data_IF_543712956720
#
_entry.id   IF_543712956720
#
_cell.length_a   1.000
_cell.length_b   1.000
_cell.length_c   1.000
_cell.angle_alpha   90.00
_cell.angle_beta   90.00
_cell.angle_gamma   90.00
#
_symmetry.space_group_name_H-M   'P 1'
#
loop_
_entity.id
_entity.type
_entity.pdbx_description
1 polymer ?
#
# COMPACT_ATOMS: atom_id res chain seq x y z
N UNK A 1 2.40 -15.38 28.34
CA UNK A 1 3.53 -15.24 27.30
C UNK A 1 2.82 -14.73 26.29
N UNK A 2 3.05 -13.07 25.96
CA UNK A 2 2.91 -12.55 25.20
C UNK A 2 3.06 -12.42 24.22
N UNK A 3 1.72 -12.62 22.56
CA UNK A 3 2.17 -12.54 21.36
C UNK A 3 1.85 -11.77 20.77
N UNK A 4 3.36 -11.13 20.15
CA UNK A 4 3.04 -10.09 19.46
C UNK A 4 2.06 -10.04 18.13
N UNK A 5 1.01 -9.63 17.81
CA UNK A 5 0.25 -9.27 16.67
C UNK A 5 1.12 -8.53 16.02
N UNK A 6 1.83 -9.16 15.12
CA UNK A 6 2.21 -8.24 13.75
C UNK A 6 1.73 -8.16 12.46
N UNK A 7 0.41 -8.87 12.34
CA UNK A 7 -0.51 -8.10 11.48
C UNK A 7 -0.71 -6.79 11.05
N UNK A 8 -0.84 -6.16 11.91
CA UNK A 8 -1.57 -4.86 11.20
C UNK A 8 -0.42 -4.13 10.57
N UNK A 9 1.19 -4.22 11.10
CA UNK A 9 2.46 -4.02 10.51
C UNK A 9 2.56 -4.72 8.98
N UNK A 10 2.28 -6.04 9.03
CA UNK A 10 2.63 -6.35 7.79
C UNK A 10 1.91 -6.62 6.62
N UNK A 11 0.39 -6.44 7.25
CA UNK A 11 -0.66 -5.65 6.36
C UNK A 11 -0.18 -4.41 5.03
N UNK A 12 0.26 -3.36 5.60
CA UNK A 12 0.87 -2.28 5.06
C UNK A 12 1.89 -2.45 4.34
N UNK A 13 2.49 -3.85 4.01
CA UNK A 13 4.07 -4.22 3.29
C UNK A 13 3.24 -4.89 2.29
N UNK A 14 3.30 -4.62 0.98
CA UNK A 14 3.11 -4.11 -0.28
C UNK A 14 4.04 -4.92 -0.64
N UNK A 15 3.54 -6.54 -1.79
CA UNK A 15 4.48 -7.40 -2.53
C UNK A 15 4.76 -8.34 -1.78
N UNK A 16 4.63 -8.26 -0.56
CA UNK A 16 5.06 -9.36 0.69
C UNK A 16 3.80 -10.29 0.50
N UNK A 17 3.41 -10.73 -0.42
CA UNK A 17 1.91 -11.43 -0.78
C UNK A 17 1.70 -12.61 0.49
N UNK A 18 2.65 -13.39 -0.07
CA UNK A 18 2.49 -14.79 1.06
C UNK A 18 2.50 -14.72 2.40
N UNK A 19 3.74 -13.49 3.11
CA UNK A 19 3.29 -13.31 4.39
C UNK A 19 2.17 -12.76 4.62
N UNK A 20 1.71 -11.69 4.21
CA UNK A 20 0.62 -11.10 4.20
C UNK A 20 -0.90 -11.87 4.03
N UNK A 21 -0.83 -12.69 3.46
CA UNK A 21 -2.06 -13.95 3.52
C UNK A 21 -2.33 -14.99 4.60
N UNK A 22 -0.90 -14.88 5.29
CA UNK A 22 -0.81 -16.19 6.35
C UNK A 22 -1.21 -15.02 7.61
N UNK A 23 -1.13 -13.99 7.51
CA UNK A 23 -1.44 -12.83 8.79
C UNK A 23 -3.12 -12.13 8.55
N UNK A 24 -3.27 -12.11 7.20
CA UNK A 24 -4.55 -11.40 7.32
C UNK A 24 -5.87 -12.17 8.33
N UNK A 25 -5.87 -12.69 8.34
CA UNK A 25 -6.88 -14.20 9.04
C UNK A 25 -6.73 -13.79 10.79
N UNK A 26 -5.80 -12.81 11.24
CA UNK A 26 -5.90 -12.81 12.43
C UNK A 26 -6.09 -11.54 13.14
N UNK A 27 -6.39 -10.07 12.48
CA UNK A 27 -6.28 -9.30 12.78
C UNK A 27 -7.18 -8.32 11.72
N UNK A 28 -8.18 -7.78 12.64
CA UNK A 28 -9.04 -6.76 12.21
C UNK A 28 -9.38 -5.49 12.65
N UNK A 29 -8.39 -5.09 13.02
CA UNK A 29 -8.20 -3.67 13.37
C UNK A 29 -8.00 -2.72 12.27
N UNK A 30 -9.69 -2.11 12.61
CA UNK A 30 -9.72 -0.69 11.34
C UNK A 30 -9.01 0.58 11.84
N UNK A 31 -8.09 1.11 11.27
CA UNK A 31 -7.57 2.45 11.71
C UNK A 31 -8.02 3.16 10.30
N UNK A 32 -7.94 4.43 10.71
CA UNK A 32 -8.58 5.27 9.63
C UNK A 32 -7.43 5.68 9.19
N UNK A 33 -7.51 5.75 7.60
CA UNK A 33 -8.48 5.98 6.94
C UNK A 33 -8.88 4.30 6.55
N UNK A 34 -10.15 3.71 6.60
CA UNK A 34 -10.62 2.52 5.83
C UNK A 34 -9.58 2.50 4.57
N UNK A 35 -9.31 1.29 4.17
CA UNK A 35 -7.74 1.12 3.18
C UNK A 35 -8.52 -0.22 2.67
N UNK A 36 -8.00 -0.70 1.03
CA UNK A 36 -7.90 -1.67 0.87
C UNK A 36 -6.68 -2.32 0.03
N UNK A 37 -6.09 -2.97 0.04
CA UNK A 37 -5.13 -3.32 -0.96
C UNK A 37 -5.08 -4.35 -2.05
N UNK A 38 -5.15 -4.03 -3.30
CA UNK A 38 -5.78 -5.48 -4.00
C UNK A 38 -4.69 -5.79 -5.49
N UNK A 39 -4.67 -6.94 -5.52
CA UNK A 39 -3.28 -7.27 -6.30
C UNK A 39 -4.55 -7.96 -7.75
N UNK A 40 -4.01 -7.22 -9.24
CA UNK A 40 -4.35 -7.18 -10.18
C UNK A 40 -4.06 -8.45 -11.00
N UNK A 41 -2.87 -8.69 -10.96
CA UNK A 41 -1.94 -9.58 -11.36
C UNK A 41 -0.76 -9.34 -10.81
N UNK A 42 0.67 -10.79 -10.92
CA UNK A 42 1.52 -10.56 -10.30
C UNK A 42 2.75 -9.03 -10.51
N UNK A 43 2.31 -7.56 -11.33
CA UNK A 43 2.97 -6.94 -11.44
C UNK A 43 1.99 -6.15 -10.74
N UNK A 44 1.11 -5.71 -10.73
CA UNK A 44 0.16 -4.69 -10.53
C UNK A 44 -1.03 -4.76 -9.28
N UNK A 45 -0.91 -3.67 -8.48
CA UNK A 45 -1.47 -3.72 -7.31
C UNK A 45 -2.14 -2.08 -6.84
N UNK A 46 -2.80 -2.23 -6.60
CA UNK A 46 -3.76 -1.22 -6.12
C UNK A 46 -4.18 -0.69 -4.45
N UNK A 47 -3.85 0.44 -4.04
CA UNK A 47 -4.09 0.65 -2.56
C UNK A 47 -5.73 1.51 -3.01
N UNK A 48 -7.00 1.39 -2.04
CA UNK A 48 -7.78 2.26 -2.16
C UNK A 48 -7.86 3.00 -0.65
N UNK A 49 -8.06 4.04 -0.96
CA UNK A 49 -8.45 4.77 0.56
C UNK A 49 -9.59 5.49 0.55
N UNK A 50 -10.66 5.28 1.37
CA UNK A 50 -11.65 5.92 1.91
C UNK A 50 -11.47 7.05 2.64
N UNK A 51 -11.74 7.93 1.94
CA UNK A 51 -11.59 9.62 1.85
C UNK A 51 -12.36 10.17 1.68
N UNK A 52 -13.64 10.06 2.27
CA UNK A 52 -14.94 11.48 2.08
C UNK A 52 -14.62 12.20 3.15
N UNK A 53 -15.13 13.50 2.05
CA UNK A 53 -14.77 14.59 2.83
C UNK A 53 -13.79 14.93 2.58
N UNK A 54 -12.46 14.50 2.24
CA UNK A 54 -11.27 15.25 1.88
C UNK A 54 -11.34 15.79 0.39
N UNK A 55 -10.40 16.78 0.59
CA UNK A 55 -10.26 17.52 -0.89
C UNK A 55 -9.36 16.94 -1.29
N UNK A 56 -8.50 17.03 -2.72
CA UNK A 56 -7.69 16.64 -3.24
C UNK A 56 -5.97 17.34 -3.22
N UNK A 57 -6.50 18.58 -2.66
CA UNK A 57 -5.37 19.58 -1.39
C UNK A 57 -4.98 19.53 -0.57
N UNK A 58 -6.15 18.43 0.14
CA UNK A 58 -5.59 18.20 1.28
C UNK A 58 -4.97 16.53 1.86
N UNK A 59 -4.50 16.19 0.81
CA UNK A 59 -3.99 14.94 0.43
C UNK A 59 -2.56 14.99 0.00
N UNK A 60 -1.53 13.95 0.76
CA UNK A 60 0.00 14.30 0.30
C UNK A 60 0.42 12.82 0.16
N UNK A 61 0.96 12.72 -0.87
CA UNK A 61 1.68 11.26 -1.26
C UNK A 61 3.37 11.25 -1.68
N UNK A 62 4.03 10.73 -0.64
CA UNK A 62 5.48 10.87 -0.82
C UNK A 62 5.87 9.29 -0.63
N UNK A 63 6.87 8.73 -1.60
CA UNK A 63 7.46 8.02 -1.95
C UNK A 63 9.08 7.82 -1.65
N UNK A 64 9.46 7.47 -0.21
CA UNK A 64 10.79 7.86 -0.27
C UNK A 64 11.52 6.58 0.29
N UNK A 65 12.78 5.95 -0.47
CA UNK A 65 12.99 4.40 -0.80
C UNK A 65 12.14 3.27 -1.01
N UNK A 66 11.59 2.47 -0.02
CA UNK A 66 10.03 2.05 -0.20
C UNK A 66 9.02 1.92 0.75
N UNK A 67 9.41 2.99 1.12
CA UNK A 67 8.46 3.60 2.32
C UNK A 67 7.34 4.91 1.23
N UNK A 68 5.97 4.26 1.43
CA UNK A 68 5.19 5.07 0.54
C UNK A 68 4.02 5.61 1.84
N UNK A 69 3.84 7.13 2.24
CA UNK A 69 3.12 8.11 3.07
C UNK A 69 2.23 8.16 2.81
N UNK A 70 1.49 8.17 3.07
CA UNK A 70 -0.14 9.28 2.60
C UNK A 70 -0.62 9.83 3.57
N UNK A 71 -0.72 11.05 4.03
CA UNK A 71 -1.04 12.37 4.33
C UNK A 71 -2.24 12.69 4.14
N UNK A 72 -3.12 13.27 5.03
CA UNK A 72 -4.09 14.10 4.96
C UNK A 72 -4.55 15.21 6.33
N UNK A 73 -4.91 16.28 5.54
CA UNK A 73 -5.28 17.29 6.78
C UNK A 73 -6.38 17.65 6.10
N UNK A 74 -7.48 17.85 6.97
CA UNK A 74 -8.71 18.04 6.05
C UNK A 74 -8.88 19.37 6.80
N UNK A 75 -9.27 20.27 5.99
CA UNK A 75 -9.39 21.52 6.58
C UNK A 75 -10.66 21.27 7.51
N UNK A 76 -10.67 22.48 8.72
CA UNK A 76 -11.14 22.64 10.16
C UNK A 76 -13.08 23.46 9.75
N UNK A 77 -13.51 22.87 10.46
CA UNK A 77 -14.65 23.14 10.13
C UNK A 77 -14.55 25.33 10.64
N UNK A 78 -15.43 25.86 9.91
CA UNK A 78 -15.38 27.15 10.21
C UNK A 78 -16.67 27.19 11.92
N UNK A 79 -17.40 26.61 11.75
CA UNK A 79 -18.68 26.49 12.71
C UNK A 79 -18.45 25.38 13.54
N UNK A 80 -18.92 25.66 15.25
CA UNK A 80 -18.94 24.46 15.81
C UNK A 80 -20.54 23.58 15.41
N UNK A 81 -20.46 22.39 15.15
CA UNK A 81 -21.25 21.24 14.37
C UNK A 81 -21.69 20.73 15.73
N UNK A 82 -23.28 20.50 16.43
CA UNK A 82 -23.43 19.30 17.65
C UNK A 82 -23.53 18.71 16.86
N UNK A 83 -23.04 17.20 16.95
CA UNK A 83 -23.13 15.96 16.12
C UNK A 83 -24.60 14.97 17.23
N UNK A 84 -25.78 14.85 16.61
CA UNK A 84 -26.88 13.99 17.28
C UNK A 84 -25.98 12.48 17.66
N UNK A 85 -25.54 12.40 15.97
CA UNK A 85 -24.78 11.17 15.68
C UNK A 85 -23.35 11.30 14.60
N UNK A 86 -22.50 11.05 14.59
CA UNK A 86 -21.28 10.97 14.52
C UNK A 86 -20.88 9.75 13.45
N UNK A 87 -21.20 9.29 12.59
CA UNK A 87 -20.46 8.06 12.06
C UNK A 87 -19.51 8.02 11.03
N UNK A 88 -19.29 9.41 10.19
CA UNK A 88 -18.38 9.96 9.46
C UNK A 88 -16.96 10.45 10.05
N UNK A 89 -16.10 10.30 10.22
CA UNK A 89 -14.79 10.42 10.73
C UNK A 89 -13.86 11.26 9.62
N UNK A 90 -13.84 12.49 9.72
CA UNK A 90 -13.11 13.32 8.64
C UNK A 90 -11.70 13.98 9.69
N UNK A 91 -10.83 13.32 9.76
CA UNK A 91 -9.43 13.59 10.68
C UNK A 91 -8.26 13.59 9.90
N UNK A 92 -7.43 14.17 10.77
CA UNK A 92 -5.74 14.50 10.11
C UNK A 92 -5.17 12.64 10.28
N UNK A 93 -4.52 12.45 9.40
CA UNK A 93 -4.21 11.35 9.28
C UNK A 93 -2.53 10.77 8.65
N UNK A 94 -1.66 9.99 9.34
CA UNK A 94 -0.79 9.69 8.17
C UNK A 94 -0.34 8.23 8.17
N UNK A 95 -0.62 7.78 7.03
CA UNK A 95 -0.40 6.05 7.11
C UNK A 95 0.57 6.26 5.55
N UNK A 96 1.96 4.68 6.36
CA UNK A 96 2.76 4.41 5.49
C UNK A 96 2.78 3.01 5.63
N UNK A 97 3.23 2.62 4.05
CA UNK A 97 3.40 1.16 3.35
C UNK A 97 4.32 1.12 3.19
N UNK A 98 5.10 -0.40 3.62
CA UNK A 98 6.13 -0.96 3.50
C UNK A 98 5.80 -1.31 1.59
N UNK A 99 6.85 -0.77 0.48
CA UNK A 99 6.77 -1.43 -0.56
C UNK A 99 7.74 -2.46 -0.96
N UNK A 100 7.77 -3.36 -1.66
CA UNK A 100 8.92 -4.35 -1.50
C UNK A 100 9.96 -3.86 -2.73
N UNK A 101 10.91 -4.77 -3.26
CA UNK A 101 11.81 -4.20 -4.10
C UNK A 101 11.25 -4.02 -5.45
N UNK A 102 11.46 -3.20 -6.06
CA UNK A 102 11.23 -2.82 -7.65
C UNK A 102 9.51 -2.33 -7.97
N UNK A 103 8.55 -2.09 -6.72
CA UNK A 103 7.82 -1.83 -6.89
C UNK A 103 8.17 0.17 -6.93
N UNK A 104 7.01 0.41 -8.24
CA UNK A 104 6.82 1.99 -7.94
C UNK A 104 5.30 2.08 -8.20
N UNK A 105 5.19 3.73 -7.85
CA UNK A 105 4.04 3.99 -8.05
C UNK A 105 3.73 4.54 -9.64
N UNK A 106 2.72 3.94 -10.46
CA UNK A 106 2.25 4.17 -11.54
C UNK A 106 1.57 5.57 -11.62
N UNK A 107 0.80 5.65 -10.42
CA UNK A 107 -0.16 7.14 -10.53
C UNK A 107 -1.42 7.34 -9.21
N UNK A 108 -1.78 8.23 -9.37
CA UNK A 108 -2.70 8.48 -7.94
C UNK A 108 -3.99 8.83 -8.76
N UNK A 109 -5.25 8.71 -8.04
CA UNK A 109 -5.98 9.54 -8.25
C UNK A 109 -6.91 9.55 -7.52
N UNK A 110 -7.98 10.54 -7.51
CA UNK A 110 -9.14 10.57 -6.41
C UNK A 110 -10.12 10.85 -6.63
N UNK A 111 -10.98 10.04 -6.74
CA UNK A 111 -12.45 10.60 -7.15
C UNK A 111 -13.68 9.48 -6.57
N UNK A 112 -14.60 10.37 -6.05
CA UNK A 112 -15.82 9.51 -5.96
C UNK A 112 -15.58 9.86 -3.95
N UNK A 113 -14.59 10.57 -3.66
CA UNK A 113 -14.19 10.18 -2.27
C UNK A 113 -13.11 9.38 -1.58
N UNK A 114 -13.11 8.36 -3.05
CA UNK A 114 -11.25 7.34 -3.45
C UNK A 114 -10.53 7.99 -3.60
N UNK A 115 -9.27 7.77 -2.80
CA UNK A 115 -7.93 7.70 -3.51
C UNK A 115 -7.37 6.90 -3.75
N UNK A 116 -6.99 6.33 -4.96
CA UNK A 116 -6.49 5.21 -5.56
C UNK A 116 -4.78 5.13 -5.91
N UNK A 117 -3.95 4.86 -5.43
CA UNK A 117 -2.79 4.49 -5.88
C UNK A 117 -2.63 3.03 -6.29
N UNK A 118 -1.58 3.29 -7.77
CA UNK A 118 -1.62 2.28 -8.39
C UNK A 118 0.02 1.74 -8.50
N UNK A 119 0.35 0.50 -7.90
CA UNK A 119 1.31 0.66 -8.04
C UNK A 119 2.10 -0.74 -9.01
N UNK A 120 3.34 -0.52 -9.59
CA UNK A 120 3.38 -1.49 -10.26
C UNK A 120 5.01 -2.53 -10.07
N UNK A 121 5.08 -3.67 -10.48
CA UNK A 121 6.72 -3.69 -9.86
C UNK A 121 7.07 -4.09 -11.29
N UNK A 122 8.69 -3.49 -10.94
CA UNK A 122 8.99 -3.52 -12.38
C UNK A 122 10.26 -4.02 -12.07
N UNK A 123 10.54 -5.66 -12.27
CA UNK A 123 12.01 -5.88 -11.92
C UNK A 123 12.87 -6.23 -13.06
N UNK A 124 13.93 -5.17 -12.51
CA UNK A 124 14.81 -5.05 -14.18
C UNK A 124 15.21 -6.42 -14.49
N UNK A 125 15.91 -6.39 -16.01
CA UNK A 125 15.60 -7.54 -16.92
C UNK A 125 17.19 -8.72 -16.20
N UNK A 126 18.02 -8.04 -15.86
CA UNK A 126 19.47 -8.37 -15.18
C UNK A 126 19.22 -9.04 -13.84
N UNK A 127 18.29 -8.85 -13.57
CA UNK A 127 17.79 -9.42 -12.18
C UNK A 127 16.84 -10.50 -12.11
N UNK A 128 15.83 -10.57 -13.33
CA UNK A 128 14.74 -11.60 -13.88
C UNK A 128 15.35 -12.74 -13.64
N UNK A 129 14.99 -13.67 -13.38
CA UNK A 129 15.40 -15.38 -13.60
C UNK A 129 15.85 -15.74 -14.87
N UNK A 130 17.31 -15.90 -14.96
CA UNK A 130 17.71 -16.73 -16.67
C UNK A 130 17.50 -17.56 -16.63
N UNK A 131 17.53 -18.33 -17.19
CA UNK A 131 17.20 -19.93 -18.33
C UNK A 131 18.55 -20.10 -18.92
N UNK A 132 19.56 -20.94 -17.96
CA UNK A 132 20.75 -21.32 -18.43
C UNK A 132 20.23 -22.63 -19.28
N UNK A 133 21.23 -22.60 -20.65
CA UNK A 133 21.12 -23.66 -21.76
C UNK A 133 22.18 -24.74 -20.81
N UNK A 134 22.16 -25.80 -20.63
CA UNK A 134 22.75 -26.93 -20.33
C UNK A 134 23.63 -27.63 -21.55
N UNK A 135 24.57 -27.32 -21.94
CA UNK A 135 25.66 -28.30 -23.00
C UNK A 135 26.08 -29.89 -22.31
N UNK A 136 26.19 -30.32 -23.34
CA UNK A 136 26.59 -31.86 -23.39
C UNK A 136 28.29 -32.06 -23.06
N UNK A 137 28.96 -31.11 -23.22
CA UNK A 137 30.24 -30.34 -23.40
C UNK A 137 30.84 -29.45 -22.62
N UNK A 138 31.84 -30.67 -22.02
CA UNK A 138 32.53 -28.88 -20.48
C UNK A 138 32.62 -27.89 -21.16
N UNK A 139 31.90 -26.84 -20.71
CA UNK A 139 31.92 -25.46 -20.99
C UNK A 139 33.99 -24.94 -21.12
N UNK A 140 34.52 -25.57 -20.54
CA UNK A 140 36.10 -25.48 -20.40
C UNK A 140 36.98 -25.96 -21.25
N UNK A 141 37.44 -24.86 -22.18
CA UNK A 141 38.56 -25.91 -22.71
C UNK A 141 39.23 -24.94 -22.25
N UNK A 142 40.45 -25.98 -22.11
CA UNK A 142 41.90 -25.66 -21.53
C UNK A 142 42.62 -25.15 -22.77
#
# INVERSE_FOLDING_TARGET
MRNYDLSPLLRQWIGFDKLANALQSTAEQQSFPPYNIEKSDDNHYRITLALAGFRQDDLDIQLEGTRLTVKGTPEKPQTETQWLHQGLVTQPFSLSFTLADHMEVSGATFTNGLLHIDLTRNVPEALAPQKIAISERPALNS
#
